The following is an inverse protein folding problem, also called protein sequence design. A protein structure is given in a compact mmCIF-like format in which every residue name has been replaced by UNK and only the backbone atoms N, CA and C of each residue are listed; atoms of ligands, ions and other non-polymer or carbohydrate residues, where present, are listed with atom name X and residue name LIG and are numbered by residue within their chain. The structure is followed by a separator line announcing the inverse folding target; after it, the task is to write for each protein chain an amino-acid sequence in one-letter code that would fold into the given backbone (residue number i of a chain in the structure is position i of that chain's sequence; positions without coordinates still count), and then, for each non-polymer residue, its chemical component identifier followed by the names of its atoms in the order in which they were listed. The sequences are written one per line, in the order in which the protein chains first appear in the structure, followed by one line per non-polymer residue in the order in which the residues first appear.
data_IF_804835328988
#
_entry.id   IF_804835328988
#
_cell.length_a   1.000
_cell.length_b   1.000
_cell.length_c   1.000
_cell.angle_alpha   90.00
_cell.angle_beta   90.00
_cell.angle_gamma   90.00
#
_symmetry.space_group_name_H-M   'P 1'
#
loop_
_entity.id
_entity.type
_entity.pdbx_description
1 polymer ?
#
# COMPACT_ATOMS: atom_id res chain seq x y z
N UNK A 1 34.44 16.19 57.62
CA UNK A 1 33.37 16.61 57.20
C UNK A 1 33.74 16.78 55.68
N UNK A 2 32.93 16.67 55.09
CA UNK A 2 32.90 16.95 53.72
C UNK A 2 33.43 15.37 53.04
N UNK A 3 32.57 14.39 52.29
CA UNK A 3 32.58 13.79 51.00
C UNK A 3 31.37 13.14 50.48
N UNK A 4 30.28 13.53 51.00
CA UNK A 4 29.10 13.42 50.36
C UNK A 4 28.28 14.09 49.27
N UNK A 5 29.42 15.27 49.07
CA UNK A 5 28.75 15.85 47.76
C UNK A 5 28.78 15.61 46.43
N UNK A 6 29.09 14.14 45.50
CA UNK A 6 29.25 14.44 44.98
C UNK A 6 27.68 13.62 44.20
N UNK A 7 27.37 12.79 45.23
CA UNK A 7 26.24 11.75 44.97
C UNK A 7 25.16 11.98 45.41
N UNK A 8 25.05 13.62 46.14
CA UNK A 8 23.68 14.11 46.37
C UNK A 8 23.09 14.94 45.11
N UNK A 9 24.41 15.28 43.91
CA UNK A 9 24.13 15.70 42.57
C UNK A 9 24.05 14.56 41.56
N UNK A 10 24.59 13.68 41.68
CA UNK A 10 23.73 12.47 40.79
C UNK A 10 21.90 11.71 40.74
N UNK A 11 21.71 12.02 42.21
CA UNK A 11 20.01 11.58 42.37
C UNK A 11 18.98 12.84 41.34
N UNK A 12 19.65 13.91 41.58
CA UNK A 12 19.02 14.88 40.88
C UNK A 12 18.85 15.07 39.80
N UNK A 13 19.84 14.12 38.68
CA UNK A 13 19.62 14.04 37.10
C UNK A 13 19.20 12.87 36.98
N UNK A 14 18.60 12.08 37.94
CA UNK A 14 17.97 11.03 37.24
C UNK A 14 16.28 11.32 37.24
N UNK A 15 15.83 12.77 37.46
CA UNK A 15 14.55 12.97 37.04
C UNK A 15 13.67 13.12 35.73
N UNK A 16 14.44 12.61 34.94
CA UNK A 16 13.92 12.35 33.66
C UNK A 16 12.66 11.44 33.80
N UNK A 17 11.46 11.50 34.07
CA UNK A 17 10.26 10.45 34.09
C UNK A 17 10.53 9.83 32.91
N UNK A 18 10.79 8.27 33.45
CA UNK A 18 10.88 6.97 32.91
C UNK A 18 9.36 7.05 32.56
N UNK A 19 8.51 7.24 32.82
CA UNK A 19 6.99 7.06 32.32
C UNK A 19 6.68 8.66 31.32
N UNK A 20 7.39 9.09 30.92
CA UNK A 20 7.03 10.46 30.01
C UNK A 20 6.71 9.46 28.74
N UNK A 21 5.13 9.87 28.48
CA UNK A 21 4.70 9.23 26.89
C UNK A 21 5.61 9.47 26.00
N UNK A 22 5.95 8.52 24.95
CA UNK A 22 6.37 8.82 23.83
C UNK A 22 5.36 9.78 23.27
N UNK A 23 6.31 10.80 22.59
CA UNK A 23 4.96 11.78 21.74
C UNK A 23 4.51 11.26 20.73
N UNK A 24 3.38 11.31 20.06
CA UNK A 24 2.33 10.77 19.08
C UNK A 24 3.22 10.97 17.91
N UNK A 25 3.42 9.63 17.73
CA UNK A 25 4.07 9.31 16.09
C UNK A 25 3.09 9.88 14.95
N UNK A 26 3.80 11.33 14.29
CA UNK A 26 2.34 11.84 13.35
C UNK A 26 1.72 11.01 12.33
N UNK A 27 0.38 11.02 12.36
CA UNK A 27 0.15 10.37 11.42
C UNK A 27 0.70 10.18 10.06
N UNK A 28 0.73 8.85 9.56
CA UNK A 28 1.12 8.46 8.13
C UNK A 28 0.05 9.03 6.92
N UNK A 29 0.46 10.48 6.49
CA UNK A 29 -0.67 11.48 5.61
C UNK A 29 -0.84 10.64 4.31
N UNK A 30 0.13 9.58 4.18
CA UNK A 30 0.03 8.45 2.63
C UNK A 30 -1.36 8.03 2.52
N UNK A 31 -2.54 8.59 2.60
CA UNK A 31 -4.02 7.95 2.63
C UNK A 31 -3.81 8.96 1.07
N UNK A 32 -3.53 8.29 0.21
CA UNK A 32 -4.12 8.45 -1.36
C UNK A 32 -5.82 8.68 -1.33
N UNK A 33 -5.65 9.03 -2.60
CA UNK A 33 -7.51 9.06 -2.68
C UNK A 33 -8.28 7.82 -2.81
N UNK A 34 -7.50 6.76 -2.26
CA UNK A 34 -8.58 5.38 -1.53
C UNK A 34 -9.94 5.91 -1.17
N UNK A 35 -10.92 5.20 -2.00
CA UNK A 35 -12.26 5.36 -1.06
C UNK A 35 -12.99 3.57 -0.90
N UNK A 36 -13.87 3.42 0.23
CA UNK A 36 -14.16 1.80 0.14
C UNK A 36 -15.11 1.00 -0.75
N UNK A 37 -15.00 0.10 -1.37
CA UNK A 37 -15.10 -0.25 -2.91
C UNK A 37 -16.65 -0.97 -2.60
N UNK A 38 -17.50 -0.17 -2.01
CA UNK A 38 -19.19 -0.25 -2.11
C UNK A 38 -19.59 -0.81 -3.29
N UNK A 39 -18.69 -0.40 -4.57
CA UNK A 39 -19.72 -0.76 -5.86
C UNK A 39 -18.75 -1.02 -6.85
N UNK A 40 -19.15 -1.16 -8.37
CA UNK A 40 -17.98 -1.57 -9.19
C UNK A 40 -17.23 -0.35 -9.66
N UNK A 41 -17.85 0.45 -9.38
CA UNK A 41 -17.16 1.90 -10.30
C UNK A 41 -16.28 2.45 -9.36
N UNK A 42 -16.31 2.30 -7.76
CA UNK A 42 -15.42 2.74 -6.86
C UNK A 42 -14.33 1.24 -6.72
N UNK A 43 -14.33 0.21 -7.31
CA UNK A 43 -13.09 -0.30 -7.53
C UNK A 43 -12.65 -0.01 -8.55
N UNK A 44 -12.84 0.38 -9.48
CA UNK A 44 -12.20 0.82 -10.81
C UNK A 44 -11.66 2.18 -10.57
N UNK A 45 -12.33 3.23 -9.96
CA UNK A 45 -11.47 4.39 -9.49
C UNK A 45 -10.32 4.00 -8.87
N UNK A 46 -10.41 3.04 -7.70
CA UNK A 46 -9.79 2.54 -6.58
C UNK A 46 -8.34 2.53 -7.30
N UNK A 47 -8.65 1.57 -8.41
CA UNK A 47 -7.54 0.53 -9.18
C UNK A 47 -7.13 2.07 -9.95
N UNK A 48 -7.63 2.38 -10.74
CA UNK A 48 -7.16 3.64 -11.19
C UNK A 48 -5.85 4.23 -10.38
N UNK A 49 -6.33 4.57 -9.32
CA UNK A 49 -5.43 5.89 -8.49
C UNK A 49 -4.51 5.22 -7.85
N UNK A 50 -4.42 3.79 -7.27
CA UNK A 50 -3.73 3.01 -6.85
C UNK A 50 -2.16 3.05 -8.25
N UNK A 51 -2.45 3.05 -9.35
CA UNK A 51 -1.08 3.04 -10.53
C UNK A 51 -1.00 4.93 -10.58
N UNK A 52 -1.60 5.74 -10.36
CA UNK A 52 -1.72 6.95 -10.57
C UNK A 52 -1.08 7.50 -9.32
N UNK A 53 -1.05 6.96 -7.96
CA UNK A 53 -0.11 7.28 -6.26
C UNK A 53 0.70 6.46 -6.24
N UNK A 54 1.01 4.83 -7.35
CA UNK A 54 1.91 3.92 -7.09
C UNK A 54 1.99 3.69 -5.38
N UNK A 55 0.51 3.66 -4.89
CA UNK A 55 0.45 2.93 -3.56
C UNK A 55 -0.29 1.75 -4.14
N UNK A 56 0.39 0.78 -3.22
CA UNK A 56 0.30 -1.08 -3.44
C UNK A 56 -1.03 -1.57 -2.47
N UNK A 57 -0.95 -0.68 -1.27
CA UNK A 57 -1.68 -0.77 -0.63
C UNK A 57 -3.40 -0.78 -0.87
N UNK A 58 -3.49 0.31 -1.78
CA UNK A 58 -4.83 0.64 -2.18
C UNK A 58 -5.22 -0.22 -3.45
N UNK A 59 -4.29 -0.62 -4.36
CA UNK A 59 -4.91 -2.15 -5.42
C UNK A 59 -4.95 -3.17 -4.53
N UNK A 60 -4.24 -3.64 -3.15
CA UNK A 60 -4.27 -4.98 -2.85
C UNK A 60 -5.93 -4.25 -2.14
N UNK A 61 -6.09 -3.51 -1.86
CA UNK A 61 -7.61 -3.11 -1.00
C UNK A 61 -9.26 -3.31 -1.92
N UNK A 62 -8.52 -3.37 -3.17
CA UNK A 62 -9.88 -2.84 -4.16
C UNK A 62 -9.79 -4.46 -4.87
N UNK A 63 -9.01 -5.52 -4.85
CA UNK A 63 -9.06 -6.58 -5.18
C UNK A 63 -9.32 -7.97 -3.84
N UNK A 64 -10.32 -8.65 -4.60
CA UNK A 64 -10.31 -9.94 -3.48
C UNK A 64 -8.75 -10.86 -3.80
N UNK A 65 -8.76 -12.10 -2.64
CA UNK A 65 -7.49 -12.51 -3.00
C UNK A 65 -8.40 -13.80 -3.90
N UNK A 66 -9.58 -13.79 -4.30
CA UNK A 66 -9.83 -15.12 -5.33
C UNK A 66 -10.88 -14.38 -6.23
N UNK A 67 -10.08 -13.04 -6.77
CA UNK A 67 -10.47 -12.47 -8.26
C UNK A 67 -9.72 -13.53 -9.33
N UNK A 68 -11.10 -14.15 -10.44
CA UNK A 68 -10.55 -14.39 -11.63
C UNK A 68 -9.87 -13.55 -12.61
N UNK A 69 -9.01 -13.93 -13.43
CA UNK A 69 -8.24 -12.67 -14.45
C UNK A 69 -8.47 -13.49 -15.89
N UNK A 70 -8.98 -13.51 -16.16
CA UNK A 70 -9.70 -13.73 -18.04
C UNK A 70 -9.08 -13.03 -19.16
N UNK A 71 -8.24 -13.53 -19.49
CA UNK A 71 -7.83 -13.14 -20.90
C UNK A 71 -8.84 -13.02 -22.33
N UNK A 72 -8.94 -11.83 -22.52
CA UNK A 72 -9.97 -11.58 -23.86
C UNK A 72 -8.21 -11.69 -24.93
N UNK A 73 -8.55 -13.04 -25.00
CA UNK A 73 -7.90 -13.05 -26.42
C UNK A 73 -8.55 -13.11 -27.88
N UNK A 74 -8.46 -12.12 -28.57
CA UNK A 74 -9.14 -12.27 -29.95
C UNK A 74 -8.49 -12.96 -30.88
N UNK A 75 -7.81 -14.00 -30.23
CA UNK A 75 -6.89 -15.12 -31.38
C UNK A 75 -6.08 -15.67 -30.27
N UNK A 76 -6.57 -17.30 -29.72
CA UNK A 76 -5.61 -18.10 -28.78
C UNK A 76 -6.43 -18.62 -28.16
N UNK A 77 -6.78 -19.70 -28.27
CA UNK A 77 -7.52 -20.97 -26.93
C UNK A 77 -6.42 -20.72 -26.07
N UNK A 78 -7.08 -19.95 -25.18
CA UNK A 78 -5.91 -20.32 -23.37
C UNK A 78 -5.45 -21.94 -22.83
N UNK A 79 -4.65 -21.51 -23.29
CA UNK A 79 -3.68 -23.22 -23.00
C UNK A 79 -4.41 -22.93 -21.36
N UNK A 80 -5.46 -24.58 -21.73
CA UNK A 80 -6.08 -25.02 -20.54
C UNK A 80 -6.05 -24.39 -18.94
N UNK A 81 -7.15 -23.76 -19.35
CA UNK A 81 -7.92 -23.78 -17.38
C UNK A 81 -7.08 -22.95 -16.63
N UNK A 82 -5.97 -22.62 -16.66
CA UNK A 82 -5.26 -22.26 -15.34
C UNK A 82 -3.21 -21.52 -16.30
N UNK A 83 -3.90 -20.24 -16.42
CA UNK A 83 -2.79 -19.51 -16.77
C UNK A 83 -1.56 -19.28 -16.31
N UNK A 84 -1.46 -19.82 -14.30
CA UNK A 84 -0.85 -19.29 -13.63
C UNK A 84 -1.02 -17.82 -13.27
N UNK A 85 -1.85 -17.24 -13.63
CA UNK A 85 -2.41 -15.63 -13.61
C UNK A 85 -3.34 -15.62 -11.98
N UNK A 86 -2.49 -16.09 -11.14
CA UNK A 86 -3.03 -15.56 -9.74
C UNK A 86 -2.93 -14.74 -8.89
N UNK A 87 -3.34 -13.83 -7.76
CA UNK A 87 -4.02 -13.03 -7.61
C UNK A 87 -1.77 -12.52 -6.93
N UNK A 88 -1.51 -13.62 -6.58
CA UNK A 88 -0.14 -13.40 -6.08
C UNK A 88 0.94 -13.16 -7.72
N UNK A 89 0.52 -13.18 -8.33
CA UNK A 89 1.56 -12.73 -9.95
C UNK A 89 0.81 -11.74 -10.14
N UNK A 90 -0.26 -11.49 -10.22
CA UNK A 90 -0.68 -10.26 -10.61
C UNK A 90 -0.19 -8.77 -9.44
N UNK A 91 -0.31 -9.32 -7.91
CA UNK A 91 0.01 -8.42 -6.84
C UNK A 91 1.95 -8.05 -7.12
N UNK A 92 2.97 -9.27 -7.33
CA UNK A 92 3.94 -9.26 -7.99
C UNK A 92 4.41 -8.20 -8.90
N UNK A 93 3.57 -8.40 -9.89
CA UNK A 93 3.60 -7.59 -10.94
C UNK A 93 3.57 -5.97 -11.19
N UNK A 94 2.33 -5.44 -10.25
CA UNK A 94 1.74 -4.63 -9.88
C UNK A 94 2.85 -3.78 -8.72
N UNK A 95 3.84 -4.86 -8.32
CA UNK A 95 4.36 -4.17 -7.39
C UNK A 95 6.18 -3.83 -8.03
N UNK A 96 6.47 -4.46 -8.78
CA UNK A 96 7.16 -4.37 -10.05
C UNK A 96 7.20 -3.21 -10.49
N UNK A 97 6.26 -3.02 -11.26
CA UNK A 97 5.49 -1.62 -12.14
C UNK A 97 5.75 -0.52 -10.74
N UNK A 98 5.13 -1.26 -9.75
CA UNK A 98 5.36 0.76 -8.78
C UNK A 98 6.94 0.99 -8.14
N UNK A 99 7.75 0.08 -8.13
CA UNK A 99 9.13 0.42 -8.34
C UNK A 99 9.70 0.91 -9.31
N UNK A 100 9.62 0.12 -10.39
CA UNK A 100 10.26 0.21 -11.47
C UNK A 100 9.76 1.52 -12.59
N UNK A 101 8.55 2.09 -12.12
CA UNK A 101 7.83 3.10 -12.87
C UNK A 101 8.60 4.78 -12.51
N UNK A 102 9.23 5.23 -13.20
CA UNK A 102 9.76 6.60 -13.08
C UNK A 102 8.83 7.40 -13.48
N UNK A 103 8.49 8.36 -12.57
CA UNK A 103 7.24 9.50 -12.92
C UNK A 103 7.25 9.87 -14.02
N UNK A 104 8.50 10.42 -14.71
CA UNK A 104 8.37 10.98 -15.99
C UNK A 104 7.39 10.07 -17.42
N UNK A 105 7.40 9.27 -17.20
CA UNK A 105 6.65 8.30 -18.14
C UNK A 105 5.19 8.46 -18.42
N UNK A 106 4.65 9.28 -18.91
CA UNK A 106 2.94 9.87 -18.64
C UNK A 106 2.57 8.05 -19.29
N UNK A 107 2.31 6.92 -18.47
CA UNK A 107 1.56 5.47 -18.95
C UNK A 107 -0.34 5.87 -18.31
N UNK A 108 -0.97 5.89 -19.25
CA UNK A 108 -2.62 5.80 -18.96
C UNK A 108 -3.12 4.71 -18.86
N UNK A 109 -4.20 4.30 -17.33
CA UNK A 109 -4.41 3.09 -17.41
C UNK A 109 -5.81 2.91 -17.88
N UNK A 110 -6.49 2.53 -19.09
CA UNK A 110 -7.89 2.95 -19.43
C UNK A 110 -8.38 1.61 -18.57
N UNK A 111 -9.87 1.42 -17.50
CA UNK A 111 -10.41 0.51 -17.11
C UNK A 111 -11.78 0.71 -17.32
N UNK A 112 -12.89 -0.52 -17.92
CA UNK A 112 -13.92 0.04 -18.15
C UNK A 112 -14.35 -1.06 -17.85
N UNK A 113 -15.71 -1.19 -17.41
CA UNK A 113 -16.76 -2.12 -17.17
C UNK A 113 -17.18 -2.38 -18.18
N UNK A 114 -17.75 -4.23 -18.27
CA UNK A 114 -17.76 -4.87 -19.63
C UNK A 114 -19.77 -4.54 -19.62
N UNK A 115 -20.02 -4.43 -20.34
CA UNK A 115 -21.80 -4.85 -20.02
C UNK A 115 -21.93 -5.97 -20.23
N UNK A 116 -23.16 -6.35 -19.14
CA UNK A 116 -23.77 -7.41 -19.05
C UNK A 116 -24.72 -7.94 -20.17
#
# INVERSE_FOLDING_TARGET
MKRFAPVVILLFLACASPFDSRDSEPPITDRGTFIQPVSPQIVLFNLENSYKELIITNFMQSLDSNFLFIFDFVTGIPPEGDSGWTYSEELRLTELIFNNFQADTAAEIILSMSPL
#
